data_IF_169157131712
#
_entry.id   IF_169157131712
#
_cell.length_a   1.000
_cell.length_b   1.000
_cell.length_c   1.000
_cell.angle_alpha   90.00
_cell.angle_beta   90.00
_cell.angle_gamma   90.00
#
_symmetry.space_group_name_H-M   'P 1'
#
loop_
_entity.id
_entity.type
_entity.pdbx_description
1 polymer ?
#
# COMPACT_ATOMS: atom_id res chain seq x y z
N UNK A 1 45.62 -0.31 80.35
CA UNK A 1 46.11 1.00 79.09
C UNK A 1 45.94 -0.14 77.30
N UNK A 2 46.33 -1.15 77.74
CA UNK A 2 46.64 -1.91 76.77
C UNK A 2 45.18 -2.40 75.51
N UNK A 3 44.18 -2.99 76.23
CA UNK A 3 43.11 -3.22 75.93
C UNK A 3 42.26 -1.98 75.36
N UNK A 4 42.58 -0.56 76.08
CA UNK A 4 41.93 0.82 75.19
C UNK A 4 42.48 0.93 73.69
N UNK A 5 43.53 0.83 73.77
CA UNK A 5 44.73 1.10 72.57
C UNK A 5 43.85 -0.07 71.22
N UNK A 6 43.38 -1.19 71.88
CA UNK A 6 42.90 -2.53 70.92
C UNK A 6 41.55 -2.15 70.21
N UNK A 7 40.49 -1.93 71.18
CA UNK A 7 39.12 -1.29 71.29
C UNK A 7 39.35 -0.06 69.91
N UNK A 8 40.12 0.94 70.44
CA UNK A 8 40.05 1.94 69.18
C UNK A 8 40.75 1.38 67.62
N UNK A 9 41.80 0.92 68.20
CA UNK A 9 42.01 0.26 66.34
C UNK A 9 41.22 -0.47 65.80
N UNK A 10 40.44 -1.76 66.92
CA UNK A 10 39.00 -1.98 66.26
C UNK A 10 37.61 -1.61 65.79
N UNK A 11 37.57 -0.11 65.99
CA UNK A 11 36.79 0.48 65.72
C UNK A 11 37.29 1.64 64.90
N UNK A 12 38.24 2.06 64.59
CA UNK A 12 39.07 2.20 63.16
C UNK A 12 38.44 1.37 62.41
N UNK A 13 39.00 0.66 62.36
CA UNK A 13 39.06 -1.13 60.72
C UNK A 13 37.16 -0.71 60.88
N UNK A 14 36.56 -0.81 61.63
CA UNK A 14 35.23 -1.02 61.42
C UNK A 14 34.25 -0.23 60.93
N UNK A 15 34.69 1.14 61.38
CA UNK A 15 34.57 2.75 60.70
C UNK A 15 35.32 2.51 58.95
N UNK A 16 36.02 2.57 58.95
CA UNK A 16 37.22 2.32 57.34
C UNK A 16 35.89 1.17 56.62
N UNK A 17 35.57 -0.11 57.23
CA UNK A 17 34.88 -1.01 56.40
C UNK A 17 33.27 -0.70 55.83
N UNK A 18 32.69 0.30 56.85
CA UNK A 18 31.65 0.88 56.81
C UNK A 18 31.65 1.80 55.77
N UNK A 19 32.41 3.03 55.25
CA UNK A 19 32.90 3.95 54.70
C UNK A 19 33.02 3.04 53.36
N UNK A 20 33.89 1.98 53.13
CA UNK A 20 33.99 1.68 51.80
C UNK A 20 32.67 0.86 51.67
N UNK A 21 31.97 -0.01 52.60
CA UNK A 21 30.78 -0.24 52.04
C UNK A 21 29.88 0.77 51.83
N UNK A 22 29.14 1.85 52.50
CA UNK A 22 28.68 2.78 52.02
C UNK A 22 29.02 3.38 50.70
N UNK A 23 30.30 3.73 49.95
CA UNK A 23 30.79 4.15 48.90
C UNK A 23 30.33 3.33 47.83
N UNK A 24 30.55 2.11 47.95
CA UNK A 24 29.83 0.60 47.29
C UNK A 24 28.10 0.80 46.62
N UNK A 25 27.62 1.48 48.20
CA UNK A 25 26.59 1.64 48.04
C UNK A 25 26.38 2.13 46.92
N UNK A 26 26.48 4.10 47.32
CA UNK A 26 26.53 5.05 46.64
C UNK A 26 26.85 5.07 45.06
N UNK A 27 28.10 4.81 44.97
CA UNK A 27 27.94 4.29 43.40
C UNK A 27 26.94 3.11 42.99
N UNK A 28 26.49 2.11 43.57
CA UNK A 28 25.13 1.48 42.59
C UNK A 28 24.11 2.05 42.59
N UNK A 29 24.00 2.79 43.44
CA UNK A 29 22.36 3.80 43.65
C UNK A 29 22.81 4.78 42.00
N UNK A 30 23.95 5.49 41.69
CA UNK A 30 24.22 6.22 40.75
C UNK A 30 23.93 6.07 40.01
N UNK A 31 24.14 4.55 39.23
CA UNK A 31 24.29 4.08 38.26
C UNK A 31 23.29 3.50 38.24
N UNK A 32 22.12 2.85 39.22
CA UNK A 32 20.40 3.09 38.60
C UNK A 32 19.75 4.11 38.76
N UNK A 33 20.01 5.11 39.40
CA UNK A 33 19.42 6.46 38.99
C UNK A 33 19.66 7.03 37.16
N UNK A 34 21.45 7.08 36.70
CA UNK A 34 21.53 7.09 35.41
C UNK A 34 20.50 6.02 34.65
N UNK A 35 20.36 4.88 34.59
CA UNK A 35 19.77 4.17 34.31
C UNK A 35 18.42 4.24 34.10
N UNK A 36 17.91 4.49 35.78
CA UNK A 36 16.04 5.04 35.43
C UNK A 36 16.33 6.18 34.29
N UNK A 37 16.81 7.21 34.57
CA UNK A 37 16.89 8.29 33.29
C UNK A 37 16.93 8.31 32.51
N UNK A 38 17.59 7.09 31.48
CA UNK A 38 17.60 6.43 30.25
C UNK A 38 16.30 6.03 29.82
N UNK A 39 15.57 5.12 31.00
CA UNK A 39 14.43 4.39 30.94
C UNK A 39 13.48 5.46 30.77
N UNK A 40 12.90 6.93 31.46
CA UNK A 40 12.13 7.66 31.42
C UNK A 40 12.25 8.35 29.79
N UNK A 41 13.39 8.11 28.96
CA UNK A 41 12.68 8.69 27.49
C UNK A 41 12.33 7.91 26.74
N UNK A 42 12.22 6.56 27.07
CA UNK A 42 11.34 5.70 26.18
C UNK A 42 9.67 6.56 26.10
N UNK A 43 9.53 6.29 26.68
CA UNK A 43 8.21 6.94 26.51
C UNK A 43 7.63 7.60 25.29
N UNK A 44 8.54 8.90 25.23
CA UNK A 44 8.37 9.76 24.15
C UNK A 44 8.62 9.37 22.93
N UNK A 45 9.87 8.63 22.96
CA UNK A 45 10.08 7.60 21.58
C UNK A 45 8.89 7.08 20.96
N UNK A 46 8.37 6.28 22.22
CA UNK A 46 7.30 5.40 21.94
C UNK A 46 5.93 6.19 21.10
N UNK A 47 6.02 7.52 21.92
CA UNK A 47 4.93 8.48 21.59
C UNK A 47 5.10 9.06 20.06
N UNK A 48 6.61 9.50 19.80
CA UNK A 48 6.95 9.46 18.32
C UNK A 48 6.51 8.71 17.19
N UNK A 49 6.95 7.24 17.83
CA UNK A 49 6.79 6.49 16.82
C UNK A 49 5.58 5.91 16.32
N UNK A 50 4.22 6.35 17.45
CA UNK A 50 2.83 5.71 17.42
C UNK A 50 2.81 7.21 16.61
N UNK A 51 3.20 8.48 16.58
CA UNK A 51 2.71 9.26 15.85
C UNK A 51 2.95 8.72 14.02
N UNK A 52 4.22 8.31 13.73
CA UNK A 52 4.35 8.12 12.50
C UNK A 52 3.75 7.08 11.68
N UNK A 53 3.48 5.92 12.57
CA UNK A 53 3.01 4.74 11.86
C UNK A 53 1.58 5.07 10.88
N UNK A 54 0.31 6.24 11.65
CA UNK A 54 -0.45 6.56 10.49
C UNK A 54 -0.15 7.15 9.03
N UNK A 55 1.07 7.80 9.40
CA UNK A 55 1.36 8.94 8.18
C UNK A 55 2.11 8.18 7.17
N UNK A 56 3.20 6.55 7.58
CA UNK A 56 3.25 5.32 6.74
C UNK A 56 2.31 4.79 6.03
N UNK A 57 1.01 4.82 6.91
CA UNK A 57 0.09 3.65 6.43
C UNK A 57 -0.66 4.94 5.11
N UNK A 58 -0.79 6.06 4.85
CA UNK A 58 -1.46 7.17 4.53
C UNK A 58 -0.19 7.11 3.30
N UNK A 59 0.86 7.22 3.26
CA UNK A 59 1.50 6.97 2.25
C UNK A 59 1.74 6.12 1.49
N UNK A 60 1.53 4.55 2.11
CA UNK A 60 1.16 3.57 1.28
C UNK A 60 -0.13 3.16 0.40
N UNK A 61 -0.97 3.64 1.05
CA UNK A 61 -2.32 3.64 0.69
C UNK A 61 -2.56 4.79 -1.08
N UNK A 62 -1.63 5.91 -0.77
CA UNK A 62 -1.64 7.08 -2.00
C UNK A 62 -0.22 6.45 -2.99
N UNK A 63 0.69 5.65 -2.75
CA UNK A 63 1.89 5.26 -3.07
C UNK A 63 1.55 4.15 -3.89
N UNK A 64 0.63 3.40 -3.54
CA UNK A 64 0.00 1.51 -4.16
C UNK A 64 -0.31 2.10 -5.62
N UNK A 65 0.38 1.60 -6.43
CA UNK A 65 0.51 1.75 -7.97
C UNK A 65 -1.15 1.14 -8.58
N UNK A 66 -1.82 2.23 -9.28
CA UNK A 66 -2.91 1.98 -9.51
C UNK A 66 -2.56 1.40 -10.51
N UNK A 67 -2.87 0.07 -10.91
CA UNK A 67 -3.37 -0.47 -12.29
C UNK A 67 -4.29 0.15 -13.48
N UNK A 68 -3.52 0.86 -13.99
CA UNK A 68 -3.78 1.44 -15.02
C UNK A 68 -4.68 1.07 -15.88
N UNK A 69 -4.31 -0.26 -16.62
CA UNK A 69 -4.69 -1.47 -17.26
C UNK A 69 -5.70 -2.26 -16.55
N UNK A 70 -6.87 -2.67 -16.82
CA UNK A 70 -7.75 -4.08 -15.72
C UNK A 70 -6.91 -5.71 -16.62
N UNK A 71 -6.59 -5.24 -17.75
CA UNK A 71 -6.48 -6.21 -18.60
C UNK A 71 -4.70 -7.00 -18.20
N UNK A 72 -4.32 -6.26 -17.94
CA UNK A 72 -2.91 -6.80 -17.60
C UNK A 72 -2.33 -6.62 -16.00
N UNK A 73 -1.09 -6.77 -15.45
CA UNK A 73 -0.37 -7.43 -14.45
C UNK A 73 -0.12 -6.39 -13.98
N UNK A 74 0.19 -5.69 -12.81
CA UNK A 74 1.51 -4.50 -12.63
C UNK A 74 2.50 -4.53 -13.74
N UNK A 75 3.41 -6.24 -13.70
CA UNK A 75 4.10 -6.43 -14.20
C UNK A 75 4.50 -5.77 -15.85
N UNK A 76 3.16 -6.05 -16.30
CA UNK A 76 2.81 -5.94 -17.53
C UNK A 76 2.52 -4.20 -17.92
N UNK A 77 2.27 -3.86 -16.83
CA UNK A 77 2.09 -2.11 -17.22
C UNK A 77 2.97 -1.32 -17.17
N UNK A 78 3.88 -1.52 -17.42
CA UNK A 78 5.25 -0.39 -17.14
C UNK A 78 4.89 1.10 -17.72
N UNK A 79 4.22 1.03 -19.13
CA UNK A 79 3.92 2.26 -19.79
C UNK A 79 2.80 2.79 -19.16
N UNK A 80 1.99 2.62 -18.12
CA UNK A 80 0.72 2.84 -17.50
C UNK A 80 -0.43 3.29 -18.21
N UNK A 81 -0.72 2.31 -19.56
CA UNK A 81 -1.44 2.17 -20.47
C UNK A 81 -3.03 2.24 -19.81
N UNK A 82 -4.14 2.72 -20.27
CA UNK A 82 -5.45 2.83 -19.90
C UNK A 82 -5.87 1.48 -20.53
N UNK A 83 -7.04 0.52 -20.24
CA UNK A 83 -7.63 -0.24 -20.27
C UNK A 83 -8.21 0.09 -21.89
N UNK A 84 -8.61 1.08 -22.29
CA UNK A 84 -8.97 0.93 -23.51
C UNK A 84 -7.94 1.03 -24.94
N UNK A 85 -6.68 1.38 -24.14
CA UNK A 85 -5.52 1.63 -25.06
C UNK A 85 -4.47 0.28 -25.06
N UNK A 86 -5.07 -0.31 -24.47
CA UNK A 86 -3.85 -1.67 -23.88
C UNK A 86 -3.19 -2.15 -25.32
N UNK A 87 -2.13 -2.48 -25.74
CA UNK A 87 -1.51 -2.65 -26.85
C UNK A 87 -1.71 -4.52 -27.16
N UNK A 88 -1.73 -5.00 -26.09
CA UNK A 88 -1.79 -6.65 -25.81
C UNK A 88 -2.99 -6.81 -25.79
N UNK A 89 -3.86 -6.25 -25.62
CA UNK A 89 -5.70 -6.57 -25.66
C UNK A 89 -6.13 -5.48 -26.59
N UNK A 90 -5.53 -5.09 -27.65
CA UNK A 90 -6.51 -4.22 -28.62
C UNK A 90 -7.76 -4.60 -29.05
N UNK A 91 -7.83 -6.03 -29.42
CA UNK A 91 -9.51 -6.21 -29.78
C UNK A 91 -10.46 -6.44 -28.91
N UNK A 92 -11.59 -6.27 -29.32
CA UNK A 92 -12.57 -6.67 -28.09
C UNK A 92 -12.86 -8.44 -27.90
N UNK A 93 -12.27 -9.33 -28.96
CA UNK A 93 -12.53 -10.63 -28.83
C UNK A 93 -11.33 -11.07 -27.20
N UNK A 94 -10.05 -10.86 -27.50
CA UNK A 94 -9.22 -11.08 -26.64
C UNK A 94 -9.47 -9.99 -25.24
N UNK A 95 -10.01 -8.59 -24.72
CA UNK A 95 -10.51 -8.27 -23.92
C UNK A 95 -11.47 -9.37 -23.44
N UNK A 96 -12.73 -9.71 -23.85
CA UNK A 96 -13.51 -10.41 -23.32
C UNK A 96 -12.72 -11.92 -22.94
N UNK A 97 -11.63 -12.51 -23.52
CA UNK A 97 -11.06 -13.60 -23.12
C UNK A 97 -10.27 -13.46 -22.02
N UNK A 98 -9.55 -12.22 -22.16
CA UNK A 98 -9.05 -12.07 -20.66
C UNK A 98 -9.67 -11.59 -19.43
N UNK A 99 -11.17 -11.13 -19.93
CA UNK A 99 -12.40 -10.67 -18.23
C UNK A 99 -12.87 -11.89 -18.27
N UNK A 100 -12.78 -13.35 -18.93
CA UNK A 100 -13.23 -14.59 -18.99
C UNK A 100 -12.14 -15.08 -17.67
N UNK A 101 -11.12 -14.86 -18.24
CA UNK A 101 -9.70 -15.58 -17.77
C UNK A 101 -9.49 -15.06 -16.27
N UNK A 102 -9.78 -13.91 -16.28
CA UNK A 102 -9.55 -12.98 -14.91
C UNK A 102 -10.81 -13.58 -13.69
N UNK A 103 -11.68 -14.31 -14.16
CA UNK A 103 -13.31 -14.53 -13.49
C UNK A 103 -13.78 -12.89 -13.19
N UNK A 104 -13.83 -11.93 -14.18
CA UNK A 104 -14.42 -11.02 -13.87
C UNK A 104 -15.89 -11.05 -14.73
N UNK A 105 -17.03 -9.81 -14.02
CA UNK A 105 -18.14 -9.79 -14.47
C UNK A 105 -18.07 -9.00 -15.78
N UNK A 106 -18.37 -9.59 -16.84
CA UNK A 106 -18.63 -8.85 -18.35
C UNK A 106 -18.85 -7.46 -18.33
N UNK A 107 -19.48 -6.71 -17.31
CA UNK A 107 -20.47 -5.76 -17.41
C UNK A 107 -20.15 -4.78 -16.91
N UNK A 108 -19.52 -5.03 -15.25
CA UNK A 108 -18.44 -4.23 -14.31
C UNK A 108 -16.97 -4.03 -14.51
N UNK A 109 -16.71 -4.86 -15.20
CA UNK A 109 -14.84 -5.57 -14.97
C UNK A 109 -14.77 -5.80 -13.61
N UNK A 110 -15.53 -6.37 -12.12
CA UNK A 110 -15.00 -6.80 -11.34
C UNK A 110 -14.98 -7.99 -11.07
N UNK A 111 -14.65 -9.00 -9.88
CA UNK A 111 -15.31 -10.18 -9.51
C UNK A 111 -16.40 -10.02 -9.22
N UNK A 112 -16.68 -11.30 -9.96
CA UNK A 112 -18.58 -11.64 -10.04
C UNK A 112 -18.60 -11.93 -8.57
N UNK A 113 -19.76 -10.72 -7.52
CA UNK A 113 -20.23 -11.14 -6.85
C UNK A 113 -22.01 -11.99 -7.02
N UNK A 114 -22.39 -12.45 -5.72
CA UNK A 114 -23.78 -13.00 -6.36
C UNK A 114 -24.67 -12.38 -6.39
N UNK A 115 -24.82 -10.79 -6.79
CA UNK A 115 -25.71 -9.82 -6.92
C UNK A 115 -25.92 -9.36 -8.64
N UNK A 116 -26.90 -9.59 -9.30
CA UNK A 116 -27.15 -9.27 -10.70
C UNK A 116 -26.73 -7.98 -11.12
N UNK A 117 -26.03 -8.51 -12.10
CA UNK A 117 -25.02 -6.89 -12.69
C UNK A 117 -26.34 -6.84 -13.79
N UNK A 118 -26.24 -5.23 -13.52
CA UNK A 118 -27.36 -4.26 -14.38
C UNK A 118 -26.67 -3.26 -15.21
N UNK A 119 -25.41 -3.15 -15.26
CA UNK A 119 -24.70 -2.33 -16.12
C UNK A 119 -24.91 -2.39 -17.62
N UNK A 120 -25.44 -1.63 -18.34
CA UNK A 120 -25.50 -1.79 -19.52
C UNK A 120 -24.54 -1.16 -20.44
N UNK A 121 -24.01 -1.35 -21.41
CA UNK A 121 -23.23 -0.73 -22.52
C UNK A 121 -23.68 1.27 -22.87
N UNK A 122 -22.92 1.84 -22.51
CA UNK A 122 -23.45 2.87 -23.08
C UNK A 122 -23.94 3.43 -24.69
N UNK A 123 -22.47 2.67 -25.49
CA UNK A 123 -22.76 2.35 -26.66
C UNK A 123 -23.95 1.63 -27.44
N UNK A 124 -24.19 0.68 -27.41
CA UNK A 124 -25.10 -0.73 -27.71
C UNK A 124 -26.28 -0.93 -27.30
N UNK A 125 -26.84 -0.28 -26.05
CA UNK A 125 -27.52 -0.79 -24.80
C UNK A 125 -27.49 -2.03 -24.64
N UNK A 126 -26.64 -3.24 -24.97
CA UNK A 126 -26.05 -4.80 -24.48
C UNK A 126 -25.52 -4.92 -22.75
N UNK A 127 -25.96 -6.07 -22.49
CA UNK A 127 -25.47 -5.86 -21.19
C UNK A 127 -24.13 -6.79 -21.36
N UNK A 128 -22.98 -5.56 -21.34
CA UNK A 128 -21.84 -5.38 -20.83
C UNK A 128 -21.13 -3.82 -20.87
N UNK A 129 -19.80 -4.30 -20.49
CA UNK A 129 -18.96 -3.26 -20.05
C UNK A 129 -18.21 -2.34 -21.67
N UNK A 130 -18.27 -1.20 -21.31
CA UNK A 130 -18.16 -0.04 -23.09
C UNK A 130 -16.47 -0.70 -23.54
N UNK A 131 -15.69 -1.18 -22.59
CA UNK A 131 -14.63 -1.83 -23.32
C UNK A 131 -14.72 -2.64 -23.92
N UNK A 132 -15.67 -3.78 -24.04
CA UNK A 132 -16.15 -4.89 -24.56
C UNK A 132 -17.05 -4.78 -25.59
N UNK A 133 -17.36 -2.90 -26.27
CA UNK A 133 -18.22 -3.21 -26.78
C UNK A 133 -17.43 -3.23 -28.58
N UNK A 134 -17.76 -4.17 -29.32
CA UNK A 134 -17.45 -4.14 -30.84
C UNK A 134 -17.77 -2.93 -31.55
N UNK A 135 -18.95 -2.26 -31.56
CA UNK A 135 -19.35 -0.67 -32.19
C UNK A 135 -18.68 0.05 -31.39
N UNK A 136 -17.92 0.18 -30.44
CA UNK A 136 -16.87 0.86 -30.24
C UNK A 136 -15.84 1.11 -31.00
N UNK A 137 -15.39 0.38 -31.80
CA UNK A 137 -14.21 -0.14 -32.29
C UNK A 137 -14.13 0.08 -33.92
N UNK A 138 -15.84 0.07 -34.03
CA UNK A 138 -16.24 0.95 -35.81
C UNK A 138 -15.59 2.49 -35.82
N UNK A 139 -14.24 2.49 -36.96
CA UNK A 139 -14.71 3.83 -37.13
C UNK A 139 -16.05 4.54 -37.49
N UNK A 140 -15.69 5.52 -36.52
CA UNK A 140 -16.93 6.43 -37.00
C UNK A 140 -16.59 7.03 -38.20
N UNK A 141 -17.51 6.76 -39.61
CA UNK A 141 -17.32 7.20 -40.51
C UNK A 141 -18.33 8.64 -40.24
N UNK A 142 -17.06 9.45 -40.46
CA UNK A 142 -17.95 10.95 -40.64
C UNK A 142 -18.75 11.02 -41.79
N UNK A 143 -19.59 11.51 -41.32
CA UNK A 143 -21.09 11.32 -42.82
C UNK A 143 -20.53 12.73 -43.15
N UNK A 144 -20.01 13.14 -43.50
CA UNK A 144 -19.89 14.55 -44.49
C UNK A 144 -21.38 14.53 -45.05
N UNK A 145 -22.83 15.31 -43.94
CA UNK A 145 -23.63 15.80 -44.94
C UNK A 145 -23.27 17.09 -46.36
N UNK A 146 -22.85 16.35 -47.21
CA UNK A 146 -22.83 17.09 -48.87
C UNK A 146 -23.69 16.20 -49.48
N UNK A 147 -25.19 17.02 -49.82
CA UNK A 147 -26.01 16.95 -50.19
C UNK A 147 -25.23 16.81 -51.91
N UNK A 148 -25.23 15.32 -52.51
CA UNK A 148 -25.24 15.04 -53.83
C UNK A 148 -25.11 13.69 -54.15
N UNK A 149 -25.83 12.47 -54.81
CA UNK A 149 -25.20 11.81 -55.22
C UNK A 149 -24.83 10.71 -54.34
N UNK A 150 -26.22 9.94 -54.64
CA UNK A 150 -26.96 8.16 -54.62
C UNK A 150 -25.72 7.48 -55.64
N UNK A 151 -24.80 6.45 -54.39
CA UNK A 151 -24.32 5.04 -55.00
C UNK A 151 -23.88 4.24 -54.19
N UNK A 152 -24.61 3.22 -54.18
CA UNK A 152 -24.35 1.91 -53.03
C UNK A 152 -22.55 1.65 -53.73
N UNK A 153 -22.07 1.22 -52.70
CA UNK A 153 -20.51 0.24 -53.30
C UNK A 153 -20.54 -0.78 -52.03
N UNK A 154 -20.64 -2.18 -52.79
CA UNK A 154 -20.24 -3.22 -51.59
C UNK A 154 -18.83 -3.30 -51.88
N UNK A 155 -18.46 -4.40 -50.83
CA UNK A 155 -16.99 -5.17 -50.92
C UNK A 155 -16.19 -4.60 -50.32
N UNK A 156 -15.41 -4.75 -49.14
CA UNK A 156 -14.34 -6.65 -49.16
C UNK A 156 -14.69 -6.84 -47.40
N UNK A 157 -14.71 -8.44 -47.64
CA UNK A 157 -14.41 -9.56 -46.54
C UNK A 157 -13.65 -10.09 -47.51
N UNK A 158 -12.17 -10.10 -46.69
CA UNK A 158 -11.29 -11.44 -46.85
C UNK A 158 -10.74 -11.75 -45.35
#
# INVERSE_FOLDING_TARGET
MELLKTIEKKSDHICLKLVDFISVIVNRLDKIDKSLKRLSSIPDALQELSMVKPAIFALIERTRPKQACIFCTLEDSLDSHTSGRCPQFSGTYARMLQVSKMGLCRQRLMPAYEEECMVRCSVCRQPHNTLLCQERMRPIRKINFDHHHFVSYYYYLF
#
